data_IF_209347346943
#
_entry.id   IF_209347346943
#
_cell.length_a   1.000
_cell.length_b   1.000
_cell.length_c   1.000
_cell.angle_alpha   90.00
_cell.angle_beta   90.00
_cell.angle_gamma   90.00
#
_symmetry.space_group_name_H-M   'P 1'
#
loop_
_entity.id
_entity.type
_entity.pdbx_description
1 polymer ?
#
# COMPACT_ATOMS: atom_id res chain seq x y z
N UNK A 1 21.67 14.82 -5.41
CA UNK A 1 21.18 13.71 -4.56
C UNK A 1 19.97 13.10 -5.11
N UNK A 2 19.85 12.38 -6.47
CA UNK A 2 19.38 11.24 -7.39
C UNK A 2 18.55 10.20 -6.04
N UNK A 3 17.39 10.71 -5.78
CA UNK A 3 16.78 10.00 -5.11
C UNK A 3 16.62 8.59 -5.31
N UNK A 4 16.06 7.86 -3.93
CA UNK A 4 16.07 6.23 -4.42
C UNK A 4 15.80 5.59 -5.47
N UNK A 5 15.82 4.48 -6.14
CA UNK A 5 14.95 4.16 -7.09
C UNK A 5 13.74 3.91 -7.20
N UNK A 6 12.94 4.37 -7.62
CA UNK A 6 11.64 4.02 -7.50
C UNK A 6 10.96 3.09 -8.95
N UNK A 7 10.40 2.10 -8.63
CA UNK A 7 9.68 1.15 -9.56
C UNK A 7 8.41 1.60 -9.59
N UNK A 8 8.28 1.50 -11.08
CA UNK A 8 6.62 1.60 -11.44
C UNK A 8 6.41 0.19 -12.04
N UNK A 9 5.03 -0.43 -11.52
CA UNK A 9 5.36 -1.84 -12.09
C UNK A 9 3.57 -1.88 -12.41
N UNK A 10 2.92 -2.50 -13.42
CA UNK A 10 1.96 -2.50 -13.83
C UNK A 10 1.29 -4.19 -13.81
N UNK A 11 0.45 -5.02 -12.53
CA UNK A 11 0.35 -6.15 -12.52
C UNK A 11 -1.22 -6.52 -12.68
N UNK A 12 -1.26 -7.39 -13.10
CA UNK A 12 -2.33 -7.83 -13.76
C UNK A 12 -2.58 -9.44 -13.06
N UNK A 13 -3.55 -9.39 -11.89
CA UNK A 13 -3.32 -10.69 -11.22
C UNK A 13 -5.05 -11.53 -11.36
N UNK A 14 -4.97 -12.44 -11.92
CA UNK A 14 -6.13 -13.10 -12.26
C UNK A 14 -7.31 -13.31 -10.80
N UNK A 15 -8.68 -12.81 -10.97
CA UNK A 15 -9.73 -12.88 -10.02
C UNK A 15 -9.07 -11.80 -8.85
N UNK A 16 -8.30 -10.99 -9.25
CA UNK A 16 -8.28 -9.19 -8.56
C UNK A 16 -9.60 -8.70 -8.49
N UNK A 17 -10.15 -8.28 -7.42
CA UNK A 17 -10.78 -7.26 -7.35
C UNK A 17 -10.90 -5.66 -7.79
N UNK A 18 -12.13 -5.19 -8.30
CA UNK A 18 -11.59 -4.22 -9.30
C UNK A 18 -12.03 -2.97 -8.57
N UNK A 19 -11.33 -2.29 -8.07
CA UNK A 19 -11.54 -1.03 -7.37
C UNK A 19 -13.01 -0.05 -8.01
N UNK A 20 -13.62 0.75 -7.22
CA UNK A 20 -14.99 0.35 -7.81
C UNK A 20 -15.93 -0.49 -7.80
N UNK A 21 -15.76 -1.44 -8.60
CA UNK A 21 -16.70 -2.30 -8.63
C UNK A 21 -17.15 -3.04 -7.38
N UNK A 22 -16.16 -3.46 -7.23
CA UNK A 22 -16.35 -4.65 -5.59
C UNK A 22 -16.33 -3.98 -4.36
N UNK A 23 -16.34 -4.98 -3.73
CA UNK A 23 -16.77 -4.15 -1.90
C UNK A 23 -15.13 -3.72 -1.87
N UNK A 24 -15.66 -2.46 -0.87
CA UNK A 24 -14.07 -1.75 -0.82
C UNK A 24 -13.06 -2.69 0.44
N UNK A 25 -14.05 -3.51 1.34
CA UNK A 25 -13.48 -5.12 2.24
C UNK A 25 -12.63 -5.51 1.27
N UNK A 26 -13.27 -6.30 0.38
CA UNK A 26 -12.26 -7.34 -0.41
C UNK A 26 -11.36 -6.80 -1.00
N UNK A 27 -11.39 -5.77 -1.60
CA UNK A 27 -10.07 -4.90 -2.29
C UNK A 27 -9.40 -4.89 -1.44
N UNK A 28 -9.59 -4.09 -0.18
CA UNK A 28 -8.49 -3.90 1.24
C UNK A 28 -7.89 -5.33 1.61
N UNK A 29 -8.74 -6.17 1.81
CA UNK A 29 -8.46 -7.92 2.17
C UNK A 29 -7.15 -8.32 1.38
N UNK A 30 -7.39 -8.34 -0.11
CA UNK A 30 -6.76 -8.69 -0.84
C UNK A 30 -5.68 -8.09 -0.95
N UNK A 31 -4.97 -6.45 -0.80
CA UNK A 31 -3.86 -5.77 -0.98
C UNK A 31 -3.26 -6.01 0.04
N UNK A 32 -3.60 -6.12 1.28
CA UNK A 32 -3.39 -6.53 2.80
C UNK A 32 -2.78 -7.87 2.63
N UNK A 33 -3.47 -8.85 2.36
CA UNK A 33 -2.82 -10.27 2.18
C UNK A 33 -1.52 -10.78 1.09
N UNK A 34 -1.01 -9.76 0.33
CA UNK A 34 -0.01 -9.65 -0.52
C UNK A 34 0.68 -8.48 -0.24
N UNK A 35 0.61 -7.85 0.35
CA UNK A 35 1.68 -6.84 0.74
C UNK A 35 2.70 -7.64 1.90
N UNK A 36 3.84 -8.03 1.36
CA UNK A 36 4.34 -9.36 2.68
C UNK A 36 5.70 -7.80 2.78
N UNK A 37 5.84 -7.07 2.93
CA UNK A 37 6.94 -5.91 3.00
C UNK A 37 6.26 -5.37 4.51
N UNK A 38 6.84 -5.36 5.51
CA UNK A 38 6.61 -5.03 7.11
C UNK A 38 7.63 -4.26 7.35
N UNK A 39 6.64 -3.10 8.28
CA UNK A 39 7.33 -2.04 8.57
C UNK A 39 8.45 -2.44 9.54
N UNK A 40 9.55 -1.50 9.42
CA UNK A 40 10.87 -1.68 10.29
C UNK A 40 10.71 -1.77 11.52
N UNK A 41 11.08 -2.11 12.60
CA UNK A 41 11.20 -1.56 13.93
C UNK A 41 12.06 -0.61 14.07
N UNK A 42 11.00 0.18 15.12
CA UNK A 42 11.69 1.55 15.14
C UNK A 42 12.97 2.06 15.82
N UNK A 43 13.07 0.67 16.48
CA UNK A 43 14.68 0.68 17.09
C UNK A 43 15.94 0.40 16.01
N UNK A 44 15.46 -0.45 15.17
CA UNK A 44 15.92 -0.83 13.94
C UNK A 44 16.34 0.13 12.52
N UNK A 45 14.97 0.57 12.53
CA UNK A 45 15.44 1.79 11.37
C UNK A 45 13.72 3.06 11.25
N UNK A 46 14.34 3.79 12.57
CA UNK A 46 13.61 4.28 13.23
C UNK A 46 12.97 5.79 11.84
N UNK A 47 13.70 6.32 10.82
CA UNK A 47 13.00 6.58 9.98
C UNK A 47 12.32 6.14 8.53
N UNK A 48 12.71 4.77 8.31
CA UNK A 48 11.75 3.90 7.79
C UNK A 48 10.37 3.74 8.14
N UNK A 49 10.51 3.45 9.28
CA UNK A 49 9.23 2.96 10.37
C UNK A 49 8.53 4.38 10.37
N UNK A 50 8.55 5.81 10.78
CA UNK A 50 8.44 6.77 10.61
C UNK A 50 7.31 7.12 9.16
N UNK A 51 8.43 6.91 8.04
CA UNK A 51 8.38 7.06 6.64
C UNK A 51 6.84 5.99 6.37
N UNK A 52 7.06 4.49 6.75
CA UNK A 52 6.15 3.45 6.37
C UNK A 52 5.17 3.55 7.01
N UNK A 53 4.78 4.23 8.33
CA UNK A 53 3.31 4.68 9.08
C UNK A 53 2.71 5.99 8.31
N UNK A 54 3.21 6.81 7.81
CA UNK A 54 2.95 7.52 7.31
C UNK A 54 2.22 7.31 5.99
N UNK A 55 2.94 6.45 4.94
CA UNK A 55 2.48 6.84 3.40
C UNK A 55 1.55 5.01 3.07
N UNK A 56 2.10 4.32 4.17
CA UNK A 56 0.94 2.94 3.94
C UNK A 56 -0.52 3.24 4.41
N UNK A 57 -0.35 4.12 5.63
CA UNK A 57 -2.02 4.79 6.24
C UNK A 57 -2.33 5.77 5.31
N UNK A 58 -1.24 6.57 4.65
CA UNK A 58 -1.76 7.85 3.50
C UNK A 58 -2.46 6.51 2.19
N UNK A 59 -1.95 5.48 1.78
CA UNK A 59 -2.24 4.75 0.20
C UNK A 59 -3.44 4.37 0.65
N UNK A 60 -3.98 3.38 1.86
CA UNK A 60 -5.22 2.79 2.22
C UNK A 60 -6.18 4.22 1.91
N UNK A 61 -6.12 5.29 3.02
CA UNK A 61 -7.10 6.41 3.27
C UNK A 61 -7.47 6.78 1.56
N UNK A 62 -6.57 6.88 0.60
CA UNK A 62 -6.47 7.36 -0.68
C UNK A 62 -6.94 6.49 -1.23
N UNK A 63 -6.97 5.33 -1.37
CA UNK A 63 -8.27 4.32 -1.90
C UNK A 63 -9.33 4.40 -1.46
N UNK A 64 -9.62 4.91 -0.11
CA UNK A 64 -11.15 4.65 0.66
C UNK A 64 -11.18 5.98 0.14
N UNK A 65 -11.09 7.34 0.15
CA UNK A 65 -11.18 8.52 -0.18
C UNK A 65 -11.81 8.59 -1.62
N UNK A 66 -11.04 8.32 -2.81
CA UNK A 66 -11.44 8.23 -4.27
C UNK A 66 -12.82 8.33 -4.73
N UNK A 67 -13.66 7.51 -3.87
CA UNK A 67 -15.34 7.74 -3.82
C UNK A 67 -16.04 8.80 -2.82
N UNK A 68 -15.42 10.27 -3.18
CA UNK A 68 -15.86 11.57 -2.77
C UNK A 68 -15.61 12.68 -4.07
#
# INVERSE_FOLDING_TARGET
MHGAPHYHILLWIENAPVVGIDCPEEVCSFIEDRITCHIPASNTSPDLNFFGNKILNAQVQQILQSKH
#
